data_IF_652684880988
#
_entry.id   IF_652684880988
#
_cell.length_a   1.000
_cell.length_b   1.000
_cell.length_c   1.000
_cell.angle_alpha   90.00
_cell.angle_beta   90.00
_cell.angle_gamma   90.00
#
_symmetry.space_group_name_H-M   'P 1'
#
loop_
_entity.id
_entity.type
_entity.pdbx_description
1 polymer ?
#
# COMPACT_ATOMS: atom_id res chain seq x y z
N UNK A 1 21.79 2.38 21.72
CA UNK A 1 21.28 1.24 21.95
C UNK A 1 20.53 0.55 20.43
N UNK A 2 19.79 1.14 19.84
CA UNK A 2 18.73 0.20 18.72
C UNK A 2 19.73 -0.22 17.90
N UNK A 3 20.77 0.85 17.17
CA UNK A 3 21.91 0.58 16.13
C UNK A 3 22.81 -0.60 16.25
N UNK A 4 23.38 -1.26 17.49
CA UNK A 4 24.00 -2.14 17.99
C UNK A 4 22.81 -3.48 18.06
N UNK A 5 21.99 -3.18 18.09
CA UNK A 5 20.53 -4.98 18.32
C UNK A 5 20.37 -4.68 16.52
N UNK A 6 20.04 -4.13 15.93
CA UNK A 6 19.99 -4.39 14.52
C UNK A 6 21.37 -4.96 13.64
N UNK A 7 22.93 -4.49 14.12
CA UNK A 7 24.15 -4.67 13.52
C UNK A 7 24.22 -6.15 13.50
N UNK A 8 23.51 -6.67 15.29
CA UNK A 8 24.26 -7.75 15.79
C UNK A 8 23.23 -8.96 15.39
N UNK A 9 21.75 -8.36 14.92
CA UNK A 9 21.32 -9.53 14.97
C UNK A 9 21.14 -10.54 13.85
N UNK A 10 20.55 -11.61 13.81
CA UNK A 10 20.90 -12.65 12.51
C UNK A 10 19.82 -12.08 11.31
N UNK A 11 18.63 -11.43 12.08
CA UNK A 11 17.32 -11.54 10.63
C UNK A 11 16.51 -10.50 11.67
N UNK A 12 16.81 -9.26 11.03
CA UNK A 12 15.76 -7.95 11.32
C UNK A 12 14.96 -8.06 10.48
N UNK A 13 13.60 -7.89 11.25
CA UNK A 13 12.67 -7.76 10.82
C UNK A 13 12.59 -5.96 11.54
N UNK A 14 11.27 -5.03 10.32
CA UNK A 14 11.62 -3.94 10.69
C UNK A 14 10.16 -3.42 10.07
N UNK A 15 9.19 -3.22 10.92
CA UNK A 15 7.70 -3.09 11.18
C UNK A 15 7.32 -1.35 10.75
N UNK A 16 7.15 -1.14 9.45
CA UNK A 16 6.88 -0.09 9.34
C UNK A 16 5.44 0.84 9.17
N UNK A 17 5.32 2.02 9.63
CA UNK A 17 4.21 3.00 9.24
C UNK A 17 3.99 3.95 7.91
N UNK A 18 3.35 4.77 8.10
CA UNK A 18 3.32 6.14 7.34
C UNK A 18 4.59 7.06 7.77
N UNK A 19 5.14 7.17 8.55
CA UNK A 19 5.55 8.10 9.68
C UNK A 19 7.45 7.88 8.18
N UNK A 20 7.28 6.90 8.04
CA UNK A 20 8.37 6.62 7.36
C UNK A 20 8.73 7.44 6.02
N UNK A 21 7.34 7.68 5.23
CA UNK A 21 7.25 8.45 4.14
C UNK A 21 6.72 9.69 3.93
N UNK A 22 7.56 10.31 5.85
CA UNK A 22 6.74 11.93 5.40
C UNK A 22 8.13 12.79 4.85
N UNK A 23 9.47 11.88 5.15
CA UNK A 23 10.62 13.02 4.46
C UNK A 23 10.30 12.65 2.54
N UNK A 24 9.53 11.48 2.38
CA UNK A 24 9.41 11.42 0.45
C UNK A 24 7.91 12.27 -0.02
N UNK A 25 7.49 13.14 1.28
CA UNK A 25 6.82 14.24 0.79
C UNK A 25 5.21 13.33 0.57
N UNK A 26 5.39 12.38 1.35
CA UNK A 26 3.44 11.31 1.23
C UNK A 26 3.51 11.85 2.98
N UNK A 27 1.99 12.23 2.95
CA UNK A 27 1.55 12.97 4.42
C UNK A 27 1.23 11.82 4.78
N UNK A 28 1.37 11.84 6.41
CA UNK A 28 0.69 10.15 7.20
C UNK A 28 -0.57 10.57 6.75
N UNK A 29 -1.41 9.49 7.75
CA UNK A 29 -2.80 9.35 7.52
C UNK A 29 -3.32 10.36 9.42
N UNK A 30 -2.67 10.56 10.78
CA UNK A 30 -3.53 10.95 11.57
C UNK A 30 -2.54 11.79 11.89
N UNK A 31 -1.22 12.13 11.92
CA UNK A 31 -0.76 13.55 12.13
C UNK A 31 -1.02 14.59 12.17
N UNK A 32 -0.89 16.08 12.59
CA UNK A 32 -1.20 17.34 12.40
C UNK A 32 -1.86 17.67 11.00
N UNK A 33 -0.82 17.18 10.13
CA UNK A 33 -1.21 17.33 8.59
C UNK A 33 -2.03 15.95 7.95
N UNK A 34 -2.47 15.04 8.61
CA UNK A 34 -2.69 13.87 7.92
C UNK A 34 -4.10 13.68 7.29
N UNK A 35 -3.81 12.96 6.46
CA UNK A 35 -4.78 12.30 5.37
C UNK A 35 -6.27 12.71 5.87
N UNK A 36 -6.51 11.77 6.70
CA UNK A 36 -7.95 11.88 7.79
C UNK A 36 -8.44 13.13 8.50
N UNK A 37 -7.64 14.00 8.56
CA UNK A 37 -8.12 15.59 8.94
C UNK A 37 -8.88 16.47 7.89
N UNK A 38 -8.77 15.72 6.38
CA UNK A 38 -9.32 16.54 5.27
C UNK A 38 -10.36 15.64 4.89
N UNK A 39 -10.07 14.39 5.11
CA UNK A 39 -10.75 13.15 4.06
C UNK A 39 -11.83 12.43 4.79
N UNK A 40 -12.74 11.81 4.52
CA UNK A 40 -13.24 10.66 5.06
C UNK A 40 -13.30 9.62 4.65
N UNK A 41 -12.88 8.15 5.04
CA UNK A 41 -12.32 7.19 4.46
C UNK A 41 -14.12 6.65 4.20
N UNK A 42 -13.60 6.06 3.13
CA UNK A 42 -14.82 5.41 2.62
C UNK A 42 -14.62 3.70 3.42
N UNK A 43 -15.72 3.04 3.25
CA UNK A 43 -15.94 1.95 4.20
C UNK A 43 -16.68 0.51 2.67
N UNK A 44 -15.78 -0.54 2.98
CA UNK A 44 -15.84 -1.60 2.25
C UNK A 44 -16.75 -2.09 2.19
N UNK A 45 -18.02 -1.78 2.97
CA UNK A 45 -19.46 -2.05 2.70
C UNK A 45 -20.44 -1.11 1.85
N UNK A 46 -19.86 0.11 2.08
CA UNK A 46 -20.36 1.61 1.06
C UNK A 46 -20.04 1.30 -0.37
N UNK A 47 -18.84 0.89 -0.90
CA UNK A 47 -18.19 0.94 -1.68
C UNK A 47 -18.95 -0.31 -2.30
N UNK A 48 -19.16 -1.44 -1.68
CA UNK A 48 -19.87 -2.37 -2.25
C UNK A 48 -21.34 -2.48 -2.41
N UNK A 49 -22.60 -1.77 -1.44
CA UNK A 49 -23.34 -1.54 -1.92
C UNK A 49 -23.97 -0.12 -2.75
N UNK A 50 -23.13 0.86 -2.53
CA UNK A 50 -23.60 1.99 -3.09
C UNK A 50 -22.32 2.83 -4.57
N UNK A 51 -23.50 3.05 -5.24
CA UNK A 51 -22.63 3.09 -6.83
C UNK A 51 -22.07 4.84 -6.53
N UNK A 52 -22.70 5.75 -5.91
CA UNK A 52 -22.41 7.21 -5.01
C UNK A 52 -20.70 7.04 -4.61
N UNK A 53 -20.79 6.03 -3.70
CA UNK A 53 -19.96 5.86 -2.96
C UNK A 53 -18.25 5.21 -3.71
N UNK A 54 -18.66 4.49 -4.82
CA UNK A 54 -17.57 4.02 -6.22
C UNK A 54 -17.09 5.38 -6.58
N UNK A 55 -17.80 6.00 -7.10
CA UNK A 55 -17.91 7.11 -7.84
C UNK A 55 -16.85 8.36 -6.45
N UNK A 56 -17.02 8.59 -5.87
CA UNK A 56 -16.25 9.44 -4.66
C UNK A 56 -14.87 8.35 -4.55
N UNK A 57 -14.90 7.15 -4.33
CA UNK A 57 -13.46 6.09 -4.35
C UNK A 57 -13.13 6.31 -5.60
N UNK A 58 -13.29 6.17 -6.55
CA UNK A 58 -12.14 6.21 -8.11
C UNK A 58 -12.02 7.91 -8.24
N UNK A 59 -12.83 9.03 -7.83
CA UNK A 59 -12.36 10.56 -8.04
C UNK A 59 -11.50 10.87 -7.08
N UNK A 60 -11.42 10.42 -5.72
CA UNK A 60 -10.52 10.56 -4.69
C UNK A 60 -8.90 9.67 -5.14
N UNK A 61 -9.14 8.68 -5.71
CA UNK A 61 -8.19 7.95 -6.11
C UNK A 61 -7.46 8.46 -7.02
N UNK A 62 -7.85 9.04 -8.08
CA UNK A 62 -7.67 10.15 -9.81
C UNK A 62 -6.68 11.49 -8.30
N UNK A 63 -6.75 11.95 -7.72
CA UNK A 63 -6.78 13.13 -6.85
C UNK A 63 -5.46 12.42 -6.04
N UNK A 64 -5.22 11.65 -5.33
CA UNK A 64 -4.59 10.96 -4.69
C UNK A 64 -3.12 10.12 -5.35
N UNK A 65 -3.23 9.98 -7.10
CA UNK A 65 -2.47 9.25 -7.66
C UNK A 65 -1.63 10.30 -7.91
N UNK A 66 -1.39 11.24 -8.09
CA UNK A 66 -0.70 12.64 -8.28
C UNK A 66 0.45 12.57 -7.05
N UNK A 67 -0.12 12.30 -5.98
CA UNK A 67 0.55 12.49 -4.80
C UNK A 67 1.65 11.17 -4.59
N UNK A 68 1.23 10.12 -5.57
CA UNK A 68 2.50 9.23 -5.11
C UNK A 68 3.44 8.50 -6.13
N UNK A 69 3.17 9.14 -7.33
CA UNK A 69 3.64 8.31 -8.44
C UNK A 69 5.13 8.60 -8.93
N UNK A 70 5.34 9.91 -8.49
CA UNK A 70 6.63 10.62 -8.24
C UNK A 70 7.68 10.66 -7.19
N UNK A 71 7.05 9.97 -5.94
CA UNK A 71 7.63 10.05 -4.92
C UNK A 71 8.83 9.05 -4.83
N UNK A 72 9.78 9.07 -4.10
CA UNK A 72 11.11 8.69 -4.42
C UNK A 72 11.58 7.93 -2.75
N UNK A 73 12.08 6.94 -2.73
CA UNK A 73 12.42 6.28 -1.22
C UNK A 73 13.12 7.39 -0.85
N UNK A 74 13.36 7.75 0.27
CA UNK A 74 14.11 8.71 1.25
C UNK A 74 15.18 7.69 2.27
N UNK A 75 16.34 8.14 3.17
CA UNK A 75 16.76 7.57 3.65
C UNK A 75 16.77 6.55 4.84
N UNK A 76 15.46 6.63 4.67
CA UNK A 76 14.52 5.53 5.86
C UNK A 76 14.44 4.12 5.01
N UNK A 77 13.96 4.58 4.15
CA UNK A 77 13.79 3.12 3.22
C UNK A 77 14.58 2.82 2.58
N UNK A 78 16.16 3.64 2.41
CA UNK A 78 17.16 2.76 1.90
C UNK A 78 18.04 2.66 3.17
N UNK A 79 18.01 3.06 3.79
CA UNK A 79 18.88 2.24 5.26
C UNK A 79 18.56 0.93 5.29
N UNK A 80 16.65 0.79 5.40
CA UNK A 80 16.25 -0.56 5.46
C UNK A 80 16.64 -1.93 4.65
N UNK A 81 16.36 -1.30 3.12
CA UNK A 81 16.99 -2.32 2.08
C UNK A 81 18.18 -2.76 2.47
N UNK A 82 19.20 -1.60 2.79
CA UNK A 82 21.08 -2.03 2.49
C UNK A 82 20.92 -2.94 4.30
N UNK A 83 20.50 -2.53 4.81
CA UNK A 83 20.41 -3.91 5.91
C UNK A 83 20.15 -5.49 5.62
N UNK A 84 18.43 -5.40 4.58
CA UNK A 84 18.68 -6.48 4.71
C UNK A 84 19.17 -7.20 3.35
N UNK A 85 19.82 -6.35 2.56
CA UNK A 85 20.40 -6.95 1.13
C UNK A 85 21.56 -7.00 1.50
N UNK A 86 22.85 -6.35 2.90
CA UNK A 86 24.13 -6.89 3.06
C UNK A 86 24.04 -7.74 3.70
N UNK A 87 23.05 -8.26 4.60
CA UNK A 87 22.79 -8.93 5.74
C UNK A 87 22.28 -10.26 4.76
N UNK A 88 21.74 -10.46 3.91
CA UNK A 88 20.97 -11.09 2.91
C UNK A 88 20.06 -12.17 3.78
N UNK A 89 19.30 -11.26 4.64
CA UNK A 89 18.55 -12.10 5.87
C UNK A 89 17.90 -10.32 6.51
N UNK A 90 16.41 -11.00 6.45
CA UNK A 90 16.05 -9.73 7.14
C UNK A 90 14.74 -9.61 6.29
N UNK A 91 13.49 -9.33 7.07
CA UNK A 91 12.41 -8.79 6.37
C UNK A 91 11.58 -7.69 6.97
N UNK A 92 10.91 -6.75 5.92
CA UNK A 92 10.16 -5.80 6.22
C UNK A 92 8.38 -5.60 6.01
N UNK A 93 7.85 -5.61 7.07
CA UNK A 93 6.38 -5.48 7.24
C UNK A 93 5.89 -4.14 7.49
N UNK A 94 4.93 -3.54 6.20
CA UNK A 94 4.70 -2.56 6.01
C UNK A 94 3.20 -2.19 6.22
N UNK A 95 2.60 -1.86 7.06
CA UNK A 95 1.56 -0.54 6.70
C UNK A 95 0.91 -0.23 5.73
N UNK A 96 2.44 0.99 5.29
CA UNK A 96 2.04 1.22 3.81
C UNK A 96 2.08 0.65 2.66
N UNK A 97 1.29 1.88 1.52
CA UNK A 97 0.37 1.23 0.63
C UNK A 97 1.42 1.88 -1.09
N UNK A 98 2.49 2.37 -0.50
CA UNK A 98 3.25 3.72 -1.16
C UNK A 98 4.14 3.09 -2.28
N UNK A 99 4.77 1.75 -1.95
CA UNK A 99 5.57 0.86 -3.04
C UNK A 99 7.31 1.55 -2.41
N UNK A 100 7.20 1.82 -1.79
CA UNK A 100 8.64 2.74 -1.58
C UNK A 100 9.76 1.95 -1.28
N UNK A 101 9.44 1.10 -0.16
CA UNK A 101 10.22 -0.30 0.04
C UNK A 101 10.95 -0.90 -1.01
N UNK A 102 9.96 -1.06 -2.00
CA UNK A 102 10.80 -2.26 -3.08
C UNK A 102 11.27 -1.13 -4.09
N UNK A 103 10.94 0.02 -3.71
CA UNK A 103 11.40 1.33 -4.77
C UNK A 103 12.84 1.17 -4.59
N UNK A 104 12.86 1.46 -3.28
CA UNK A 104 14.50 1.40 -2.32
C UNK A 104 15.61 0.21 -2.83
N UNK A 105 15.15 -0.57 -3.48
CA UNK A 105 15.66 -2.26 -3.78
C UNK A 105 15.28 -3.11 -3.08
N UNK A 106 14.32 -3.10 -1.78
CA UNK A 106 13.99 -4.29 -1.87
C UNK A 106 12.56 -5.51 -2.64
N UNK A 107 13.32 -6.72 -2.84
CA UNK A 107 12.53 -7.43 -3.23
C UNK A 107 11.33 -7.97 -2.98
N UNK A 108 10.17 -8.12 -3.59
CA UNK A 108 8.73 -8.85 -3.19
C UNK A 108 8.54 -9.44 -2.11
N UNK A 109 9.39 -10.77 -2.16
CA UNK A 109 9.79 -11.42 -1.31
C UNK A 109 9.68 -11.34 -0.03
N UNK A 110 10.79 -9.92 -0.08
CA UNK A 110 11.30 -9.63 1.09
C UNK A 110 10.42 -8.67 2.13
N UNK A 111 9.15 -8.14 1.35
CA UNK A 111 7.94 -7.19 1.81
C UNK A 111 7.03 -7.87 2.20
N UNK A 112 6.02 -7.79 3.36
CA UNK A 112 4.73 -8.04 3.49
C UNK A 112 3.67 -6.54 3.92
N UNK A 113 3.29 -6.21 2.45
CA UNK A 113 2.25 -5.40 2.77
C UNK A 113 0.91 -5.93 3.26
N UNK A 114 0.84 -4.66 4.76
CA UNK A 114 -0.46 -5.42 5.73
C UNK A 114 -1.57 -4.94 4.94
N UNK A 115 -1.62 -3.28 4.86
CA UNK A 115 -2.83 -3.03 4.07
C UNK A 115 -2.78 -3.14 1.91
N UNK A 116 -1.80 -4.06 1.48
CA UNK A 116 -2.00 -3.80 0.40
C UNK A 116 -0.94 -2.91 -0.61
N UNK A 117 -1.28 -2.47 -1.46
CA UNK A 117 -0.61 -1.50 -2.29
C UNK A 117 -1.47 -0.27 -3.10
N UNK A 118 -1.05 0.92 -3.37
CA UNK A 118 -2.06 1.91 -3.91
C UNK A 118 -1.59 1.91 -5.63
N UNK A 119 -0.40 1.61 -5.87
CA UNK A 119 0.29 1.81 -7.62
C UNK A 119 -0.80 0.62 -8.20
N UNK A 120 -1.48 -0.17 -8.08
CA UNK A 120 -2.39 -0.80 -9.21
C UNK A 120 -3.23 -0.98 -8.39
N UNK A 121 -4.55 -1.57 -9.49
CA UNK A 121 -5.80 -2.07 -9.08
C UNK A 121 -6.23 -3.50 -9.52
N UNK A 122 -7.06 -4.16 -8.41
CA UNK A 122 -7.71 -5.59 -8.82
C UNK A 122 -8.62 -5.45 -9.13
N UNK A 123 -9.37 -6.41 -9.73
CA UNK A 123 -10.90 -7.62 -9.42
C UNK A 123 -11.50 -7.58 -8.46
N UNK A 124 -11.88 -7.10 -7.55
CA UNK A 124 -12.55 -7.67 -6.67
C UNK A 124 -12.89 -9.53 -6.19
N UNK A 125 -13.36 -9.42 -7.48
CA UNK A 125 -13.71 -11.39 -7.39
C UNK A 125 -13.12 -12.18 -7.74
N UNK A 126 -12.51 -11.74 -9.18
CA UNK A 126 -11.43 -12.64 -10.10
C UNK A 126 -9.69 -12.55 -10.03
N UNK A 127 -9.40 -11.27 -9.12
CA UNK A 127 -8.02 -11.16 -8.68
C UNK A 127 -7.20 -10.65 -9.81
N UNK A 128 -7.81 -10.26 -11.05
CA UNK A 128 -6.99 -9.97 -12.36
C UNK A 128 -6.73 -8.36 -11.58
N UNK A 129 -4.94 -8.25 -12.04
CA UNK A 129 -4.41 -7.11 -11.79
C UNK A 129 -4.85 -6.23 -12.95
N UNK A 130 -4.62 -5.19 -12.74
CA UNK A 130 -4.69 -3.86 -13.75
C UNK A 130 -3.61 -2.59 -13.15
N UNK A 131 -3.24 -2.23 -14.51
CA UNK A 131 -2.40 -0.86 -14.38
C UNK A 131 -3.41 0.35 -13.68
N UNK A 132 -3.08 0.88 -12.69
CA UNK A 132 -3.56 1.79 -11.81
C UNK A 132 -3.97 3.28 -13.00
N UNK A 133 -3.28 3.25 -14.11
CA UNK A 133 -3.13 4.43 -15.01
C UNK A 133 -4.13 4.38 -15.93
N UNK A 134 -4.26 2.94 -16.48
CA UNK A 134 -5.46 2.61 -17.42
C UNK A 134 -6.39 2.82 -16.60
N UNK A 135 -7.08 2.24 -15.66
CA UNK A 135 -8.04 2.64 -14.97
C UNK A 135 -8.42 3.89 -14.42
N UNK A 136 -7.55 4.81 -14.19
CA UNK A 136 -7.61 6.07 -13.96
C UNK A 136 -8.36 6.77 -15.20
N UNK A 137 -7.78 6.24 -16.50
CA UNK A 137 -7.72 7.32 -18.07
C UNK A 137 -9.62 6.62 -17.95
N UNK A 138 -9.91 5.55 -18.04
CA UNK A 138 -11.30 4.83 -18.08
C UNK A 138 -12.04 5.72 -17.69
N UNK A 139 -11.53 5.71 -16.10
CA UNK A 139 -12.98 6.65 -14.83
C UNK A 139 -12.62 8.27 -15.47
N UNK A 140 -11.89 8.81 -15.70
CA UNK A 140 -11.72 10.38 -16.16
C UNK A 140 -12.37 9.65 -17.60
N UNK A 141 -12.91 9.37 -18.40
CA UNK A 141 -13.23 9.14 -19.73
C UNK A 141 -15.31 8.91 -19.96
N UNK A 142 -15.19 7.65 -18.44
CA UNK A 142 -16.84 7.53 -18.59
C UNK A 142 -17.57 8.39 -17.29
N UNK A 143 -16.51 9.05 -16.54
CA UNK A 143 -17.35 8.99 -14.92
C UNK A 143 -18.35 7.93 -14.17
N UNK A 144 -17.82 6.56 -14.91
CA UNK A 144 -18.42 5.06 -14.26
C UNK A 144 -17.28 4.53 -13.59
N UNK A 145 -17.46 4.22 -12.47
CA UNK A 145 -16.85 2.97 -11.41
C UNK A 145 -16.41 1.61 -12.35
N UNK A 146 -15.47 1.33 -12.42
CA UNK A 146 -14.68 0.73 -13.14
C UNK A 146 -15.10 -1.13 -13.61
N UNK A 147 -15.30 -1.47 -14.00
CA UNK A 147 -15.48 -3.00 -14.02
C UNK A 147 -14.81 -4.30 -14.39
N UNK A 148 -14.45 -5.24 -14.23
CA UNK A 148 -13.70 -6.21 -14.77
C UNK A 148 -14.00 -6.45 -16.41
N UNK A 149 -13.45 -6.50 -17.12
CA UNK A 149 -13.42 -7.03 -18.54
C UNK A 149 -13.52 -8.36 -18.49
N UNK A 150 -13.38 -9.40 -17.54
CA UNK A 150 -13.52 -11.10 -17.41
C UNK A 150 -14.67 -11.00 -16.96
N UNK A 151 -15.03 -10.91 -15.84
CA UNK A 151 -16.11 -11.10 -14.85
C UNK A 151 -17.02 -10.23 -14.11
N UNK A 152 -17.05 -8.94 -14.92
CA UNK A 152 -17.81 -8.11 -14.55
C UNK A 152 -17.66 -7.35 -13.02
N UNK A 153 -17.13 -8.01 -12.29
CA UNK A 153 -16.88 -7.69 -10.74
C UNK A 153 -15.96 -6.05 -10.38
N UNK A 154 -16.61 -5.45 -9.70
CA UNK A 154 -16.02 -4.10 -9.14
C UNK A 154 -14.48 -4.50 -8.98
N UNK A 155 -13.92 -3.24 -9.63
CA UNK A 155 -12.52 -3.07 -9.95
C UNK A 155 -12.28 -1.69 -8.58
N UNK A 156 -11.03 -2.49 -8.08
CA UNK A 156 -10.87 -1.27 -7.01
C UNK A 156 -9.40 -1.00 -6.78
N UNK A 157 -8.37 -0.46 -6.16
CA UNK A 157 -6.95 -0.08 -5.89
C UNK A 157 -6.71 -1.15 -5.01
N UNK A 158 -5.13 -1.88 -5.28
CA UNK A 158 -5.23 -3.07 -4.55
C UNK A 158 -5.03 -2.90 -2.72
N UNK A 159 -5.58 -1.67 -2.22
CA UNK A 159 -5.06 -1.23 -0.67
C UNK A 159 -6.67 -2.08 -0.19
N UNK A 160 -6.45 -2.12 1.11
CA UNK A 160 -7.22 -2.60 2.29
C UNK A 160 -8.10 -1.64 2.72
N UNK A 161 -9.02 -1.32 2.73
CA UNK A 161 -10.42 -0.65 3.13
C UNK A 161 -10.81 -1.06 4.28
N UNK A 162 -11.16 0.11 5.07
CA UNK A 162 -11.95 0.03 6.09
C UNK A 162 -13.05 -0.55 6.14
N UNK A 163 -13.40 -2.05 7.20
CA UNK A 163 -14.03 -2.51 7.52
C UNK A 163 -13.93 -4.31 6.00
N UNK A 164 -13.20 -3.67 5.09
CA UNK A 164 -12.45 -5.14 4.73
C UNK A 164 -11.70 -5.94 5.45
N UNK A 165 -11.54 -7.20 5.55
CA UNK A 165 -10.56 -8.38 6.05
C UNK A 165 -9.53 -8.07 5.74
N UNK A 166 -8.06 -7.95 6.89
CA UNK A 166 -6.93 -8.48 6.04
C UNK A 166 -6.86 -9.29 5.80
N UNK A 167 -5.65 -9.21 4.46
CA UNK A 167 -5.29 -10.91 3.78
C UNK A 167 -4.27 -11.76 4.78
N UNK A 168 -5.50 -12.60 4.67
CA UNK A 168 -4.73 -13.74 5.80
C UNK A 168 -3.22 -14.52 5.59
N UNK A 169 -3.37 -14.47 4.04
CA UNK A 169 -1.79 -14.96 3.77
C UNK A 169 -0.66 -13.81 4.36
N UNK A 170 -0.96 -12.62 3.89
CA UNK A 170 0.12 -12.08 4.67
C UNK A 170 0.12 -11.60 5.84
N UNK A 171 -0.79 -11.53 7.03
CA UNK A 171 -0.83 -11.42 7.92
C UNK A 171 0.08 -13.03 8.55
N UNK A 172 -0.30 -14.44 7.91
CA UNK A 172 0.47 -15.24 8.27
C UNK A 172 2.00 -15.02 8.25
N UNK A 173 2.45 -14.42 7.01
CA UNK A 173 3.65 -14.72 6.50
C UNK A 173 4.27 -13.55 7.78
N UNK A 174 3.60 -11.84 8.15
CA UNK A 174 3.99 -11.37 8.60
C UNK A 174 4.53 -11.91 10.38
N UNK A 175 3.51 -12.76 10.49
CA UNK A 175 3.82 -13.39 12.12
C UNK A 175 5.39 -14.50 11.60
N UNK A 176 5.06 -15.04 10.42
CA UNK A 176 6.21 -16.23 10.57
C UNK A 176 7.46 -14.93 10.34
N UNK A 177 7.41 -13.90 9.72
CA UNK A 177 9.47 -13.86 9.89
C UNK A 177 9.37 -12.92 11.15
N UNK A 178 8.23 -12.75 12.08
CA UNK A 178 8.53 -11.97 13.28
C UNK A 178 8.99 -12.85 14.33
N UNK A 179 9.21 -14.51 13.78
CA UNK A 179 9.48 -15.76 14.81
C UNK A 179 10.85 -15.91 14.58
N UNK A 180 11.09 -15.79 13.20
CA UNK A 180 13.01 -15.81 12.63
C UNK A 180 13.85 -15.11 13.77
#
# INVERSE_FOLDING_TARGET
MYKRQILHSNYPVFFTGAGISTNSGIPDFRGPKGFWKTNTPIMFQDFMSQESQRLKYWTQSVEFKSNFQEKKPNEGHIIISDVINKKKSGHCITQNVDNLHQKSGLKDEQVTELHGNATYAVCLNCKKKFELSHIHKQFKATNQPPKCDVCDGWIKTATISFGQPMPEDKMIIAHEETLK
#
